data_IF_933126846110
#
_entry.id   IF_933126846110
#
_cell.length_a   1.000
_cell.length_b   1.000
_cell.length_c   1.000
_cell.angle_alpha   90.00
_cell.angle_beta   90.00
_cell.angle_gamma   90.00
#
_symmetry.space_group_name_H-M   'P 1'
#
loop_
_entity.id
_entity.type
_entity.pdbx_description
1 polymer ?
#
# COMPACT_ATOMS: atom_id res chain seq x y z
N UNK A 1 -18.17 2.23 -6.35
CA UNK A 1 -19.16 2.22 -4.67
C UNK A 1 -18.75 3.39 -4.02
N UNK A 2 -20.20 4.24 -4.17
CA UNK A 2 -19.96 5.47 -3.11
C UNK A 2 -20.29 5.18 -1.63
N UNK A 3 -19.69 5.93 -0.80
CA UNK A 3 -19.54 5.26 1.25
C UNK A 3 -21.29 5.10 1.21
N UNK A 4 -22.30 5.84 0.83
CA UNK A 4 -23.82 5.28 1.08
C UNK A 4 -23.75 3.86 1.00
N UNK A 5 -23.11 2.97 0.20
CA UNK A 5 -23.68 1.75 -0.49
C UNK A 5 -22.59 0.83 0.44
N UNK A 6 -21.73 1.13 1.17
CA UNK A 6 -20.98 0.06 2.14
C UNK A 6 -21.78 0.11 3.57
N UNK A 7 -22.21 1.07 4.03
CA UNK A 7 -23.31 1.95 5.27
C UNK A 7 -24.37 1.01 4.98
N UNK A 8 -24.78 0.81 3.71
CA UNK A 8 -26.25 0.30 3.43
C UNK A 8 -26.53 -1.28 4.12
N UNK A 9 -25.43 -1.59 3.40
CA UNK A 9 -24.76 -3.03 3.08
C UNK A 9 -24.54 -3.71 4.74
N UNK A 10 -24.02 -2.57 5.24
CA UNK A 10 -23.45 -3.43 6.71
C UNK A 10 -25.14 -3.25 8.00
N UNK A 11 -25.62 -1.85 7.67
CA UNK A 11 -27.36 -1.86 8.28
C UNK A 11 -28.11 -3.16 7.86
N UNK A 12 -27.88 -4.00 6.88
CA UNK A 12 -29.00 -5.11 6.09
C UNK A 12 -28.02 -6.23 6.88
N UNK A 13 -27.22 -6.21 7.25
CA UNK A 13 -26.54 -7.56 8.11
C UNK A 13 -26.77 -7.64 9.21
N UNK A 14 -27.39 -9.05 10.02
CA UNK A 14 -27.75 -9.72 11.21
C UNK A 14 -26.68 -8.90 12.26
N UNK A 15 -26.98 -9.13 13.68
CA UNK A 15 -26.20 -9.08 14.63
C UNK A 15 -24.78 -9.55 14.79
N UNK A 16 -24.71 -11.09 14.42
CA UNK A 16 -23.43 -11.91 14.41
C UNK A 16 -22.63 -11.49 13.19
N UNK A 17 -23.05 -11.31 11.93
CA UNK A 17 -22.60 -11.00 10.75
C UNK A 17 -22.06 -9.18 10.98
N UNK A 18 -22.47 -8.49 11.80
CA UNK A 18 -22.05 -7.08 12.30
C UNK A 18 -20.84 -7.08 13.34
N UNK A 19 -20.42 -8.14 13.75
CA UNK A 19 -19.65 -8.65 14.67
C UNK A 19 -18.55 -8.99 14.09
N UNK A 20 -18.49 -10.03 12.95
CA UNK A 20 -17.93 -10.76 12.24
C UNK A 20 -17.05 -9.60 11.11
N UNK A 21 -17.93 -8.78 10.66
CA UNK A 21 -17.54 -7.88 9.97
C UNK A 21 -16.61 -6.75 10.61
N UNK A 22 -16.93 -6.45 11.92
CA UNK A 22 -16.03 -4.89 12.82
C UNK A 22 -14.84 -6.22 13.04
N UNK A 23 -14.80 -7.10 13.29
CA UNK A 23 -13.63 -8.13 13.96
C UNK A 23 -12.99 -8.01 12.40
N UNK A 24 -13.05 -8.16 11.52
CA UNK A 24 -12.74 -8.29 10.23
C UNK A 24 -11.83 -7.12 10.24
N UNK A 25 -12.57 -5.97 9.98
CA UNK A 25 -12.33 -4.81 9.75
C UNK A 25 -11.03 -4.39 11.22
N UNK A 26 -11.20 -4.56 12.43
CA UNK A 26 -10.66 -4.50 13.53
C UNK A 26 -8.98 -5.05 13.14
N UNK A 27 -9.37 -6.18 12.13
CA UNK A 27 -8.04 -7.06 12.57
C UNK A 27 -6.73 -6.93 11.61
N UNK A 28 -7.93 -6.16 10.00
CA UNK A 28 -6.81 -5.51 8.91
C UNK A 28 -6.51 -3.79 9.34
N UNK A 29 -7.18 -3.43 10.31
CA UNK A 29 -6.43 -2.04 10.04
C UNK A 29 -5.05 -2.71 11.66
N UNK A 30 -5.14 -3.55 12.47
CA UNK A 30 -3.86 -3.63 13.20
C UNK A 30 -3.04 -4.30 12.21
N UNK A 31 -3.22 -4.83 10.92
CA UNK A 31 -2.21 -5.35 10.15
C UNK A 31 -1.50 -4.09 9.74
N UNK A 32 -2.47 -3.19 9.08
CA UNK A 32 -1.75 -2.19 8.09
C UNK A 32 -1.00 -1.45 9.35
N UNK A 33 -1.60 -0.96 10.61
CA UNK A 33 -0.55 -0.37 11.55
C UNK A 33 0.92 -1.49 11.98
N UNK A 34 0.53 -2.69 11.88
CA UNK A 34 1.41 -3.44 12.23
C UNK A 34 2.55 -3.88 10.47
N UNK A 35 2.28 -3.29 9.25
CA UNK A 35 3.01 -3.08 8.51
C UNK A 35 3.19 -1.54 8.43
N UNK A 36 3.33 -0.76 8.62
CA UNK A 36 3.52 0.20 8.75
C UNK A 36 4.86 0.71 9.89
N UNK A 37 4.17 -0.04 10.70
CA UNK A 37 5.54 -0.23 11.84
C UNK A 37 6.96 -1.24 12.00
N UNK A 38 6.22 -2.13 10.82
CA UNK A 38 7.25 -2.58 10.12
C UNK A 38 8.55 -2.12 9.10
N UNK A 39 8.10 -0.96 8.41
CA UNK A 39 8.65 0.21 7.64
C UNK A 39 9.32 1.32 8.24
N UNK A 40 10.18 1.28 9.22
CA UNK A 40 11.15 2.29 9.52
C UNK A 40 12.53 1.69 9.69
N UNK A 41 12.94 1.00 8.14
CA UNK A 41 14.68 1.33 8.35
C UNK A 41 14.67 2.53 7.72
N UNK A 42 14.52 3.75 8.75
CA UNK A 42 15.04 4.91 8.68
C UNK A 42 16.37 4.96 7.49
N UNK A 43 16.37 4.69 6.43
CA UNK A 43 17.02 5.52 5.54
C UNK A 43 16.94 7.14 5.37
N UNK A 44 17.83 7.30 6.13
CA UNK A 44 18.61 8.76 5.70
C UNK A 44 18.78 9.14 4.60
N UNK A 45 17.58 8.95 4.18
CA UNK A 45 17.75 9.71 2.58
C UNK A 45 17.69 11.14 2.22
N UNK A 46 19.05 11.38 1.90
CA UNK A 46 18.73 13.07 1.81
C UNK A 46 18.57 13.72 0.67
N UNK A 47 18.46 15.16 0.22
CA UNK A 47 18.22 15.66 -0.65
C UNK A 47 18.97 14.96 -2.37
N UNK A 48 20.03 14.96 -1.71
CA UNK A 48 21.20 14.65 -3.12
C UNK A 48 20.87 13.06 -3.52
N UNK A 49 20.54 11.88 -2.66
CA UNK A 49 20.01 10.91 -2.45
C UNK A 49 18.75 10.67 -3.26
N UNK A 50 17.48 11.58 -3.42
CA UNK A 50 16.31 12.03 -4.18
C UNK A 50 16.81 12.20 -5.68
N UNK A 51 17.83 13.24 -5.93
CA UNK A 51 18.26 13.81 -7.05
C UNK A 51 18.43 12.69 -7.62
N UNK A 52 19.78 11.87 -7.13
CA UNK A 52 20.75 10.42 -7.75
C UNK A 52 19.67 9.88 -8.24
N UNK A 53 18.40 9.51 -7.26
CA UNK A 53 17.93 8.60 -7.69
C UNK A 53 16.71 8.66 -8.79
N UNK A 54 15.98 10.31 -8.77
CA UNK A 54 15.56 10.69 -9.60
C UNK A 54 15.96 10.59 -11.20
N UNK A 55 17.42 10.94 -11.49
CA UNK A 55 18.64 10.87 -12.48
C UNK A 55 18.60 9.61 -13.30
N UNK A 56 18.90 8.77 -12.43
CA UNK A 56 18.76 7.36 -12.26
C UNK A 56 17.72 6.77 -12.60
N UNK A 57 16.60 6.81 -12.27
CA UNK A 57 15.04 6.29 -12.80
C UNK A 57 14.48 6.68 -13.76
N UNK A 58 14.33 8.13 -13.60
CA UNK A 58 13.58 8.98 -14.62
C UNK A 58 14.50 9.10 -16.03
N UNK A 59 15.88 9.88 -15.79
CA UNK A 59 16.43 10.50 -17.00
C UNK A 59 17.51 9.37 -16.91
N UNK A 60 17.54 8.13 -16.64
CA UNK A 60 18.42 7.27 -17.28
C UNK A 60 17.77 5.66 -17.94
N UNK A 61 16.14 6.25 -18.25
CA UNK A 61 15.44 5.06 -19.03
C UNK A 61 16.00 5.51 -20.68
N UNK A 62 17.17 5.50 -21.12
CA UNK A 62 17.37 4.93 -22.57
C UNK A 62 19.27 4.38 -22.43
N UNK A 63 19.41 3.15 -22.04
CA UNK A 63 20.20 2.00 -23.00
C UNK A 63 19.67 0.99 -22.57
N UNK A 64 18.08 0.60 -23.41
CA UNK A 64 17.82 -0.65 -24.31
C UNK A 64 18.73 -1.28 -24.50
N UNK A 65 18.84 -2.22 -23.64
CA UNK A 65 20.35 -3.24 -24.51
C UNK A 65 18.86 -4.40 -24.33
N UNK A 66 18.97 -4.07 -26.02
CA UNK A 66 18.40 -5.23 -26.68
C UNK A 66 19.42 -6.40 -26.95
N UNK A 67 19.48 -7.55 -27.21
CA UNK A 67 19.96 -8.61 -27.15
C UNK A 67 20.57 -9.64 -26.05
N UNK A 68 20.80 -11.50 -26.39
CA UNK A 68 19.69 -11.82 -26.95
C UNK A 68 19.54 -13.44 -26.26
N UNK A 69 18.38 -14.04 -26.65
CA UNK A 69 18.41 -15.42 -26.35
C UNK A 69 19.69 -16.11 -26.22
N UNK A 70 19.94 -16.71 -25.26
CA UNK A 70 20.67 -18.39 -25.46
C UNK A 70 20.41 -19.04 -24.24
#
# INVERSE_FOLDING_TARGET
MTSNTAYEVFLALSNEEREKFLMLITKHQASISNKLSKKRNTIDFNKDDAIKYLIETIFKKSKIKKHHSL
#
